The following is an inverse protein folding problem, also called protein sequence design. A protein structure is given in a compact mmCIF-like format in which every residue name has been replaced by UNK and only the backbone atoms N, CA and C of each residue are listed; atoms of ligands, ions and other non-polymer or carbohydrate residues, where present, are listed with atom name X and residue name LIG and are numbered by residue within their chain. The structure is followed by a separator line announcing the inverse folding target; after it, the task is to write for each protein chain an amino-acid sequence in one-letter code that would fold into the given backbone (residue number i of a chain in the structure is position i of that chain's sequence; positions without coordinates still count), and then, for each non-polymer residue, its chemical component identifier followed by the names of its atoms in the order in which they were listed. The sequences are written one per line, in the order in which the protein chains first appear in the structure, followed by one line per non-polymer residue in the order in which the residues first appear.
data_IF_101070303063
#
_entry.id   IF_101070303063
#
_cell.length_a   1.000
_cell.length_b   1.000
_cell.length_c   1.000
_cell.angle_alpha   90.00
_cell.angle_beta   90.00
_cell.angle_gamma   90.00
#
_symmetry.space_group_name_H-M   'P 1'
#
loop_
_entity.id
_entity.type
_entity.pdbx_description
1 polymer ?
#
# COMPACT_ATOMS: atom_id res chain seq x y z
N UNK A 1 -14.33 -2.70 11.59
CA UNK A 1 -14.51 -4.11 10.86
C UNK A 1 -13.24 -5.34 10.86
N UNK A 2 -13.48 -5.95 11.67
CA UNK A 2 -12.73 -7.14 12.24
C UNK A 2 -12.71 -8.37 10.76
N UNK A 3 -11.66 -7.93 10.17
CA UNK A 3 -11.63 -9.17 9.41
C UNK A 3 -11.19 -8.56 7.75
N UNK A 4 -11.32 -7.47 7.50
CA UNK A 4 -10.74 -6.87 6.04
C UNK A 4 -9.72 -6.22 6.32
N UNK A 5 -8.75 -6.05 5.15
CA UNK A 5 -7.94 -5.10 4.97
C UNK A 5 -7.51 -4.65 3.33
N UNK A 6 -7.25 -3.23 3.43
CA UNK A 6 -7.59 -2.63 2.82
C UNK A 6 -5.85 -2.49 1.68
N UNK A 7 -6.39 -2.96 0.51
CA UNK A 7 -5.35 -3.48 -0.54
C UNK A 7 -5.06 -2.29 -1.38
N UNK A 8 -4.14 -1.93 -2.78
CA UNK A 8 -4.00 -1.44 -3.47
C UNK A 8 -3.48 -2.36 -5.30
N UNK A 9 -4.25 -2.58 -5.67
CA UNK A 9 -3.98 -3.19 -7.07
C UNK A 9 -2.77 -2.76 -7.63
N UNK A 10 -1.67 -3.13 -8.02
CA UNK A 10 -0.74 -3.22 -9.30
C UNK A 10 -0.68 -3.47 -10.44
N UNK A 11 -1.54 -4.89 -10.33
CA UNK A 11 -1.63 -5.40 -11.44
C UNK A 11 -2.93 -5.74 -12.17
N UNK A 12 -3.84 -5.82 -13.14
CA UNK A 12 -5.41 -6.37 -13.18
C UNK A 12 -5.00 -7.39 -12.94
N UNK A 13 -6.70 -7.71 -11.88
CA UNK A 13 -7.08 -8.70 -11.56
C UNK A 13 -8.60 -8.64 -11.37
N UNK A 14 -9.01 -9.62 -12.81
CA UNK A 14 -10.61 -9.65 -12.72
C UNK A 14 -10.75 -8.48 -12.92
N UNK A 15 -11.98 -8.29 -12.03
CA UNK A 15 -12.43 -6.42 -12.66
C UNK A 15 -11.83 -5.14 -12.29
N UNK A 16 -10.48 -5.63 -11.27
CA UNK A 16 -10.35 -4.45 -10.21
C UNK A 16 -8.36 -4.45 -11.92
N UNK A 17 -8.82 -3.10 -12.13
CA UNK A 17 -7.05 -2.74 -12.48
C UNK A 17 -6.02 -1.86 -11.21
N UNK A 18 -4.91 -1.78 -12.20
CA UNK A 18 -3.28 -1.28 -11.14
C UNK A 18 -4.23 0.18 -10.63
N UNK A 19 -3.89 0.06 -9.25
CA UNK A 19 -4.65 1.67 -8.65
C UNK A 19 -5.79 1.44 -7.83
N UNK A 20 -6.70 0.36 -8.19
CA UNK A 20 -8.10 0.01 -7.73
C UNK A 20 -7.44 0.04 -6.33
N UNK A 21 -8.23 0.82 -5.24
CA UNK A 21 -7.99 0.23 -3.96
C UNK A 21 -9.86 -0.14 -3.33
N UNK A 22 -9.55 -1.63 -2.39
CA UNK A 22 -10.75 -2.13 -2.45
C UNK A 22 -10.24 -2.41 -0.55
N UNK A 23 -11.43 -2.74 -0.24
CA UNK A 23 -11.45 -3.37 1.35
C UNK A 23 -11.40 -5.28 0.69
N UNK A 24 -10.60 -5.89 0.78
CA UNK A 24 -10.81 -6.87 0.81
C UNK A 24 -10.79 -7.95 1.97
N UNK A 25 -11.76 -9.75 1.79
CA UNK A 25 -11.61 -10.15 3.41
C UNK A 25 -9.75 -10.55 3.78
N UNK A 26 -9.62 -10.92 4.65
CA UNK A 26 -8.24 -11.14 4.63
C UNK A 26 -7.42 -12.12 4.34
N UNK A 27 -8.29 -12.97 3.95
CA UNK A 27 -7.12 -14.36 3.41
C UNK A 27 -7.30 -14.11 1.87
N UNK A 28 -7.86 -13.33 1.09
CA UNK A 28 -8.64 -12.57 -0.16
C UNK A 28 -7.24 -11.71 -0.16
N UNK A 29 -6.76 -10.44 0.50
CA UNK A 29 -5.80 -9.75 0.86
C UNK A 29 -4.34 -10.31 0.74
N UNK A 30 -4.30 -11.39 1.82
CA UNK A 30 -3.37 -11.87 1.75
C UNK A 30 -2.77 -12.70 0.50
N UNK A 31 -3.82 -13.92 0.24
CA UNK A 31 -3.44 -14.41 -1.01
C UNK A 31 -2.84 -13.33 -2.31
N UNK A 32 -3.64 -11.78 -2.82
CA UNK A 32 -3.32 -11.29 -3.49
C UNK A 32 -1.71 -10.34 -3.22
N UNK A 33 -1.43 -10.29 -1.93
CA UNK A 33 -0.51 -9.55 -1.94
C UNK A 33 1.26 -10.59 -1.86
N UNK A 34 0.24 -11.69 -1.25
CA UNK A 34 1.44 -13.01 -1.64
C UNK A 34 1.99 -13.09 -3.13
N UNK A 35 1.04 -13.01 -3.75
CA UNK A 35 1.31 -13.14 -5.42
C UNK A 35 1.79 -11.93 -6.02
N UNK A 36 1.99 -10.82 -5.51
CA UNK A 36 2.38 -9.64 -5.97
C UNK A 36 1.03 -9.18 -7.25
N UNK A 37 -0.09 -9.36 -6.80
CA UNK A 37 -1.41 -8.60 -7.23
C UNK A 37 -1.75 -7.61 -6.79
N UNK A 38 -1.43 -7.55 -5.36
CA UNK A 38 -1.71 -6.05 -5.13
C UNK A 38 -0.49 -5.73 -3.63
N UNK A 39 -0.57 -4.35 -3.58
CA UNK A 39 0.13 -3.75 -1.77
C UNK A 39 -0.89 -3.45 -0.95
N UNK A 40 -0.26 -3.91 0.68
CA UNK A 40 -1.19 -3.44 1.55
C UNK A 40 -1.38 -1.37 1.27
N UNK A 41 -1.85 -1.17 1.25
CA UNK A 41 -2.36 0.08 1.13
C UNK A 41 -2.45 0.96 2.73
N UNK A 42 -1.77 0.99 3.69
CA UNK A 42 -2.03 1.44 4.54
C UNK A 42 -2.46 2.86 4.49
N UNK A 43 -3.44 3.43 5.07
CA UNK A 43 -3.44 4.70 5.54
C UNK A 43 -2.13 5.05 6.31
N UNK A 44 -1.20 5.54 5.68
CA UNK A 44 -0.74 6.79 6.22
C UNK A 44 0.70 6.92 5.55
N UNK A 45 0.63 8.43 4.62
CA UNK A 45 1.79 9.14 4.69
C UNK A 45 2.78 9.04 5.24
N UNK A 46 3.71 8.27 4.72
CA UNK A 46 4.74 7.59 5.46
C UNK A 46 5.90 7.43 4.72
N UNK A 47 5.86 8.26 3.62
CA UNK A 47 6.96 8.07 2.44
C UNK A 47 7.28 9.75 2.53
N UNK A 48 6.20 10.72 3.06
CA UNK A 48 6.37 11.97 3.53
C UNK A 48 7.09 12.01 5.25
N UNK A 49 7.61 11.37 5.73
CA UNK A 49 8.07 10.67 6.68
C UNK A 49 9.80 10.41 6.69
N UNK A 50 9.82 11.27 5.68
CA UNK A 50 11.71 11.58 4.98
C UNK A 50 12.07 12.65 5.54
N UNK A 51 11.13 13.55 6.33
CA UNK A 51 11.81 14.76 6.76
C UNK A 51 12.66 14.94 8.02
N UNK A 52 13.39 14.51 8.17
CA UNK A 52 14.79 14.18 8.91
C UNK A 52 16.15 14.17 8.48
N UNK A 53 16.47 14.33 7.21
CA UNK A 53 18.09 14.44 6.83
C UNK A 53 18.32 15.88 5.65
N UNK A 54 17.34 16.11 5.70
CA UNK A 54 17.27 17.62 4.24
C UNK A 54 17.77 18.83 4.96
N UNK A 55 18.24 19.15 6.56
CA UNK A 55 18.44 20.51 7.04
C UNK A 55 20.04 20.15 7.42
N UNK A 56 20.81 18.87 7.78
CA UNK A 56 22.37 19.08 8.08
C UNK A 56 23.56 19.09 7.03
N UNK A 57 22.91 19.50 5.92
CA UNK A 57 24.11 19.67 5.06
C UNK A 57 24.27 20.84 4.42
N UNK A 58 24.65 21.72 4.69
CA UNK A 58 24.84 23.11 4.70
C UNK A 58 25.07 23.95 5.47
N UNK A 59 26.07 23.87 6.77
CA UNK A 59 26.97 24.39 7.31
C UNK A 59 28.46 25.05 6.92
N UNK A 60 28.59 25.45 6.02
CA UNK A 60 29.82 26.11 5.50
C UNK A 60 29.60 27.19 5.04
#
# INVERSE_FOLDING_TARGET
MNGYKRIRFTKTYKIYRPGDVIWAKQSIAEFLLKNGFAIQSKDMTASDLKQKDLFDASNT
#
